data_IF_660759495626
#
_entry.id   IF_660759495626
#
_cell.length_a   1.000
_cell.length_b   1.000
_cell.length_c   1.000
_cell.angle_alpha   90.00
_cell.angle_beta   90.00
_cell.angle_gamma   90.00
#
_symmetry.space_group_name_H-M   'P 1'
#
loop_
_entity.id
_entity.type
_entity.pdbx_description
1 polymer ?
#
# COMPACT_ATOMS: atom_id res chain seq x y z
N UNK A 1 13.99 4.84 13.13
CA UNK A 1 12.72 3.83 12.67
C UNK A 1 12.22 4.16 11.16
N UNK A 2 12.05 2.66 10.84
CA UNK A 2 11.86 2.49 9.54
C UNK A 2 10.59 1.18 8.89
N UNK A 3 10.61 1.30 8.09
CA UNK A 3 9.71 -0.10 7.52
C UNK A 3 11.13 -0.61 6.20
N UNK A 4 12.04 -1.93 6.92
CA UNK A 4 13.31 -2.44 5.60
C UNK A 4 13.51 -3.59 6.07
N UNK A 5 12.83 -3.36 4.50
CA UNK A 5 13.44 -5.10 3.39
C UNK A 5 14.96 -5.42 3.59
N UNK A 6 15.50 -6.21 3.89
CA UNK A 6 16.99 -6.66 3.61
C UNK A 6 17.14 -8.08 3.26
N UNK A 7 17.67 -7.75 1.74
CA UNK A 7 17.81 -9.48 1.30
C UNK A 7 16.59 -10.21 1.07
N UNK A 8 15.44 -9.46 0.94
CA UNK A 8 14.00 -10.67 0.80
C UNK A 8 14.23 -11.58 -0.10
N UNK A 9 13.82 -12.49 -0.25
CA UNK A 9 13.70 -13.74 -1.01
C UNK A 9 12.24 -14.20 -0.62
N UNK A 10 11.37 -14.36 -1.89
CA UNK A 10 9.53 -14.69 -1.38
C UNK A 10 9.37 -15.14 -2.73
N UNK A 11 8.82 -16.51 -2.70
CA UNK A 11 7.46 -16.76 -3.81
C UNK A 11 6.91 -17.91 -3.28
N UNK A 12 6.44 -18.39 -4.52
CA UNK A 12 5.30 -19.62 -4.66
C UNK A 12 5.76 -21.33 -4.89
N UNK A 13 5.59 -21.82 -4.18
CA UNK A 13 5.95 -23.35 -4.93
C UNK A 13 7.55 -23.36 -4.58
N UNK A 14 8.27 -23.76 -5.82
CA UNK A 14 9.44 -23.77 -5.77
C UNK A 14 10.21 -21.99 -6.81
N UNK A 15 9.28 -21.45 -6.78
CA UNK A 15 9.58 -19.95 -8.07
C UNK A 15 9.67 -19.22 -6.87
N UNK A 16 11.03 -18.52 -7.57
CA UNK A 16 11.28 -17.32 -6.17
C UNK A 16 10.99 -15.67 -7.25
N UNK A 17 9.61 -15.14 -6.69
CA UNK A 17 9.44 -14.28 -7.36
C UNK A 17 10.30 -12.68 -6.79
N UNK A 18 10.60 -12.64 -5.59
CA UNK A 18 11.42 -11.49 -5.24
C UNK A 18 12.74 -12.77 -5.11
N UNK A 19 13.99 -11.60 -5.11
CA UNK A 19 15.35 -11.71 -4.58
C UNK A 19 16.00 -11.43 -4.65
N UNK A 20 16.50 -11.37 -3.17
CA UNK A 20 17.12 -10.04 -2.67
C UNK A 20 16.98 -8.89 -2.56
N UNK A 21 15.40 -8.87 -2.48
CA UNK A 21 15.05 -7.20 -3.00
C UNK A 21 15.37 -6.86 -1.38
N UNK A 22 16.33 -5.19 -1.27
CA UNK A 22 15.76 -4.43 -0.40
C UNK A 22 15.63 -3.19 -0.39
N UNK A 23 15.11 -2.75 0.64
CA UNK A 23 14.18 -0.79 0.27
C UNK A 23 14.03 -0.71 1.69
N UNK A 24 13.88 0.39 2.08
CA UNK A 24 13.60 1.40 3.11
C UNK A 24 12.41 2.65 2.83
N UNK A 25 11.62 2.49 3.86
CA UNK A 25 10.50 3.55 4.08
C UNK A 25 10.52 3.99 5.47
N UNK A 26 11.03 5.46 5.07
CA UNK A 26 11.17 6.78 5.86
C UNK A 26 9.69 6.88 6.59
N UNK A 27 9.52 6.71 8.16
CA UNK A 27 8.44 7.18 8.72
C UNK A 27 8.04 8.88 8.24
N UNK A 28 6.44 9.15 7.59
CA UNK A 28 5.84 9.89 7.38
C UNK A 28 6.60 10.35 5.40
N UNK A 29 6.96 9.38 5.35
CA UNK A 29 7.29 9.47 3.61
C UNK A 29 6.42 8.58 2.68
N UNK A 30 6.07 9.01 1.46
CA UNK A 30 5.61 7.94 0.49
C UNK A 30 6.90 7.50 -0.39
N UNK A 31 7.10 6.24 -0.26
CA UNK A 31 8.20 5.44 -1.27
C UNK A 31 7.23 4.62 -1.77
N UNK A 32 7.64 4.67 -3.46
CA UNK A 32 6.88 4.03 -4.34
C UNK A 32 8.12 2.58 -5.23
N UNK A 33 7.63 1.83 -5.25
CA UNK A 33 8.05 0.22 -5.68
C UNK A 33 8.11 0.14 -7.25
N UNK A 34 8.09 0.75 -8.45
CA UNK A 34 8.22 0.50 -9.47
C UNK A 34 8.65 -0.63 -10.58
N UNK A 35 7.48 -1.04 -11.53
CA UNK A 35 8.24 -2.22 -12.15
C UNK A 35 7.11 -2.77 -13.06
N UNK A 36 7.76 -3.82 -13.88
CA UNK A 36 6.07 -3.96 -15.04
C UNK A 36 5.41 -5.28 -14.18
N UNK A 37 4.47 -5.55 -14.88
CA UNK A 37 3.96 -6.87 -14.20
C UNK A 37 4.56 -8.20 -14.65
N UNK A 38 4.77 -8.85 -13.24
CA UNK A 38 5.28 -10.23 -12.95
C UNK A 38 6.70 -9.80 -12.44
N UNK A 39 7.31 -8.40 -12.04
CA UNK A 39 8.05 -8.15 -11.71
C UNK A 39 8.71 -8.60 -9.83
N UNK A 40 7.56 -9.26 -9.53
CA UNK A 40 7.68 -9.11 -7.84
C UNK A 40 6.92 -8.11 -7.33
N UNK A 41 6.51 -6.87 -7.40
CA UNK A 41 5.67 -6.15 -6.32
C UNK A 41 4.68 -6.40 -5.38
N UNK A 42 4.07 -7.12 -6.04
CA UNK A 42 2.63 -7.77 -5.06
C UNK A 42 3.36 -8.79 -4.39
N UNK A 43 4.24 -9.57 -4.65
CA UNK A 43 5.06 -10.81 -4.15
C UNK A 43 5.58 -9.60 -2.73
N UNK A 44 6.63 -8.62 -2.60
CA UNK A 44 7.06 -7.91 -1.77
C UNK A 44 6.44 -7.75 -0.65
N UNK A 45 5.00 -7.32 -1.04
CA UNK A 45 3.83 -6.52 -0.29
C UNK A 45 3.30 -7.30 0.65
N UNK A 46 3.15 -8.71 -0.04
CA UNK A 46 2.40 -9.34 0.39
C UNK A 46 3.55 -10.16 1.66
N UNK A 47 4.95 -10.28 0.87
CA UNK A 47 5.77 -11.09 2.21
C UNK A 47 6.05 -10.22 3.42
N UNK A 48 5.68 -8.75 2.60
CA UNK A 48 5.80 -7.90 4.20
C UNK A 48 4.89 -7.82 5.26
N UNK A 49 3.75 -7.89 4.21
CA UNK A 49 2.60 -7.96 5.51
C UNK A 49 2.13 -9.64 5.81
N UNK A 50 3.02 -10.70 6.06
CA UNK A 50 3.27 -11.60 6.80
C UNK A 50 1.88 -12.76 6.19
N UNK A 51 1.83 -12.23 4.54
CA UNK A 51 0.79 -12.95 3.58
C UNK A 51 1.40 -14.03 3.09
N UNK A 52 2.84 -14.14 3.14
CA UNK A 52 3.47 -15.20 2.14
C UNK A 52 5.00 -14.87 3.04
N UNK A 53 5.52 -16.01 3.97
CA UNK A 53 6.78 -16.40 4.42
C UNK A 53 8.38 -16.14 3.69
N UNK A 54 9.00 -15.45 4.40
CA UNK A 54 10.17 -14.94 3.10
C UNK A 54 11.01 -16.06 3.46
N UNK A 55 11.57 -16.59 2.27
CA UNK A 55 12.56 -17.50 2.32
C UNK A 55 14.09 -17.27 2.74
N UNK A 56 14.65 -16.02 2.51
CA UNK A 56 15.95 -15.13 2.99
C UNK A 56 15.71 -13.79 3.44
N UNK A 57 16.40 -13.58 4.10
CA UNK A 57 16.64 -12.06 4.50
C UNK A 57 15.55 -11.76 5.62
N UNK A 58 15.76 -10.25 5.99
CA UNK A 58 14.59 -9.90 6.91
C UNK A 58 13.76 -8.58 6.90
N UNK A 59 12.49 -8.60 7.35
CA UNK A 59 11.95 -7.78 7.22
C UNK A 59 11.67 -6.93 8.40
N UNK A 60 12.24 -5.91 8.59
CA UNK A 60 12.21 -4.70 9.71
C UNK A 60 10.89 -3.99 9.88
N UNK A 61 10.17 -3.81 10.85
CA UNK A 61 9.86 -2.53 11.11
C UNK A 61 10.17 -1.42 12.36
N UNK A 62 10.66 -0.44 12.46
CA UNK A 62 11.46 -0.02 13.90
C UNK A 62 12.37 -0.43 14.14
N UNK A 63 12.57 -1.80 13.73
CA UNK A 63 14.29 -2.47 14.59
C UNK A 63 13.56 -3.64 14.32
N UNK A 64 12.20 -4.00 15.06
CA UNK A 64 11.44 -5.29 15.28
C UNK A 64 11.35 -6.35 14.49
N UNK A 65 11.85 -7.52 13.98
CA UNK A 65 11.54 -8.36 12.59
C UNK A 65 10.29 -8.35 12.66
N UNK A 66 9.16 -8.76 11.45
CA UNK A 66 7.78 -9.17 11.25
C UNK A 66 8.36 -10.36 10.26
N UNK A 67 9.04 -10.67 9.73
CA UNK A 67 9.24 -11.66 8.87
C UNK A 67 8.53 -13.10 9.67
N UNK A 68 7.75 -14.60 9.10
CA UNK A 68 7.41 -15.22 9.99
C UNK A 68 6.51 -14.98 11.00
N UNK A 69 6.13 -13.60 11.10
CA UNK A 69 4.42 -13.10 11.67
C UNK A 69 3.79 -13.18 10.88
N UNK A 70 2.66 -13.95 11.54
CA UNK A 70 0.79 -13.77 10.81
C UNK A 70 0.41 -12.49 10.71
N UNK A 71 -0.24 -12.68 9.46
CA UNK A 71 -0.34 -10.64 8.98
C UNK A 71 -1.58 -10.37 10.19
N UNK A 72 -2.07 -11.06 10.79
CA UNK A 72 -2.76 -10.07 11.91
C UNK A 72 -1.95 -9.51 13.28
N UNK A 73 -0.77 -10.67 13.27
CA UNK A 73 0.38 -9.91 14.07
C UNK A 73 1.21 -8.44 13.25
N UNK A 74 1.44 -8.70 12.12
CA UNK A 74 1.89 -8.13 11.22
C UNK A 74 0.87 -6.40 11.10
N UNK A 75 -0.21 -6.84 11.32
CA UNK A 75 -1.62 -5.83 11.43
C UNK A 75 -1.49 -4.89 12.95
N UNK A 76 -1.17 -5.91 13.75
CA UNK A 76 -1.20 -5.54 15.35
C UNK A 76 0.03 -4.37 15.72
N UNK A 77 1.10 -4.61 14.85
CA UNK A 77 2.06 -4.07 14.62
C UNK A 77 2.45 -2.22 13.95
N UNK A 78 1.26 -1.95 13.43
CA UNK A 78 0.73 -1.01 12.80
C UNK A 78 1.35 -1.12 10.96
N UNK A 79 1.16 -1.98 10.65
CA UNK A 79 1.46 -1.99 9.08
C UNK A 79 0.24 -2.98 8.73
N UNK A 80 -0.27 -1.81 7.78
CA UNK A 80 -1.39 -2.54 6.90
C UNK A 80 -1.61 -2.65 5.31
N UNK A 81 -2.06 -3.86 4.85
CA UNK A 81 -2.09 -3.56 3.07
C UNK A 81 -3.19 -3.87 2.26
N UNK A 82 -3.23 -2.94 1.45
CA UNK A 82 -4.58 -2.62 0.71
C UNK A 82 -4.22 -3.43 -0.90
N UNK A 83 -4.42 -4.82 -0.80
CA UNK A 83 -4.52 -5.17 -2.03
C UNK A 83 -4.91 -5.00 -3.17
N UNK A 84 -4.31 -5.15 -4.63
CA UNK A 84 -4.94 -4.80 -5.93
C UNK A 84 -6.09 -5.00 -5.97
N UNK A 85 -6.72 -6.12 -5.82
CA UNK A 85 -8.55 -6.48 -5.71
C UNK A 85 -9.26 -6.00 -5.09
N UNK A 86 -8.85 -5.18 -4.33
CA UNK A 86 -9.57 -4.59 -2.72
C UNK A 86 -10.11 -5.52 -1.61
N UNK A 87 -10.44 -6.81 -2.06
CA UNK A 87 -10.69 -7.86 -1.04
C UNK A 87 -12.13 -6.87 -0.47
N UNK A 88 -13.28 -6.43 -1.12
CA UNK A 88 -14.26 -5.99 -0.11
C UNK A 88 -15.19 -6.77 0.10
N UNK A 89 -15.77 -6.87 1.20
CA UNK A 89 -17.39 -7.20 1.16
C UNK A 89 -18.23 -7.05 0.45
N UNK A 90 -18.63 -7.39 -0.52
CA UNK A 90 -19.72 -6.71 -1.63
C UNK A 90 -20.99 -6.34 -1.28
N UNK A 91 -21.27 -7.69 -0.43
CA UNK A 91 -22.74 -7.69 0.44
C UNK A 91 -23.17 -6.36 1.57
N UNK A 92 -22.27 -6.49 2.31
CA UNK A 92 -21.82 -5.50 3.56
C UNK A 92 -21.64 -4.10 3.04
N UNK A 93 -22.78 -3.03 3.40
CA UNK A 93 -22.38 -1.37 3.66
C UNK A 93 -20.80 -1.02 3.94
N UNK A 94 -20.66 0.01 2.99
CA UNK A 94 -19.32 0.39 3.07
C UNK A 94 -19.31 0.86 4.28
N UNK A 95 -19.76 1.51 5.39
CA UNK A 95 -19.50 1.21 7.00
C UNK A 95 -19.22 0.24 7.78
N UNK A 96 -19.83 -0.75 7.42
CA UNK A 96 -19.38 -2.50 8.10
C UNK A 96 -17.78 -2.65 7.30
N UNK A 97 -18.11 -2.50 6.11
CA UNK A 97 -16.39 -2.90 5.32
C UNK A 97 -15.33 -2.21 5.93
N UNK A 98 -15.60 -0.61 6.24
CA UNK A 98 -14.99 -0.02 7.41
C UNK A 98 -14.43 -0.51 8.62
N UNK A 99 -15.87 -0.77 9.70
CA UNK A 99 -15.51 -1.49 11.05
C UNK A 99 -14.36 -2.48 11.08
N UNK A 100 -14.55 -3.00 9.79
CA UNK A 100 -13.76 -4.55 9.40
C UNK A 100 -12.29 -4.13 10.11
N UNK A 101 -12.03 -2.90 9.21
CA UNK A 101 -10.24 -2.61 9.29
C UNK A 101 -10.17 -2.40 10.67
N UNK A 102 -11.10 -2.04 11.83
CA UNK A 102 -10.77 -1.83 12.83
C UNK A 102 -10.70 -2.81 13.86
N UNK A 103 -11.09 -4.14 13.09
CA UNK A 103 -11.45 -5.76 14.37
C UNK A 103 -10.25 -5.88 14.81
N UNK A 104 -8.96 -5.41 15.30
CA UNK A 104 -7.68 -5.56 15.63
C UNK A 104 -8.01 -4.93 16.91
N UNK A 105 -8.33 -3.76 17.01
CA UNK A 105 -8.85 -3.13 18.19
C UNK A 105 -9.80 -2.87 18.89
N UNK A 106 -9.86 -2.36 20.20
CA UNK A 106 -10.48 -1.99 20.99
C UNK A 106 -10.95 -0.88 21.61
N UNK A 107 -10.79 -0.24 21.09
CA UNK A 107 -10.31 1.54 21.74
C UNK A 107 -11.51 2.20 20.91
N UNK A 108 -12.51 1.96 21.30
CA UNK A 108 -14.18 2.60 20.68
C UNK A 108 -13.70 3.80 20.26
N UNK A 109 -13.60 5.15 21.56
CA UNK A 109 -13.86 6.58 21.19
C UNK A 109 -12.94 6.76 19.27
N UNK A 110 -10.96 6.50 19.89
CA UNK A 110 -10.64 6.31 18.76
C UNK A 110 -10.90 6.13 17.45
N UNK A 111 -11.51 4.84 17.54
CA UNK A 111 -12.03 3.79 16.43
C UNK A 111 -13.39 4.60 15.78
N UNK A 112 -14.08 5.82 16.24
CA UNK A 112 -15.22 7.14 16.22
C UNK A 112 -14.53 7.59 15.32
N UNK A 113 -13.97 8.31 16.09
CA UNK A 113 -12.27 9.46 15.87
C UNK A 113 -11.87 8.76 13.78
N UNK A 114 -11.32 7.63 14.05
CA UNK A 114 -11.02 7.37 12.97
C UNK A 114 -11.97 6.80 11.48
N UNK A 115 -12.98 6.65 11.73
CA UNK A 115 -14.11 6.53 11.11
C UNK A 115 -14.15 8.26 10.36
N UNK A 116 -14.36 9.14 11.38
CA UNK A 116 -14.43 10.40 11.17
C UNK A 116 -14.10 11.24 10.06
N UNK A 117 -12.38 10.75 10.65
CA UNK A 117 -11.00 11.21 9.35
C UNK A 117 -11.76 10.37 8.16
N UNK A 118 -11.70 8.77 8.20
CA UNK A 118 -11.51 8.60 7.15
C UNK A 118 -13.17 9.03 5.84
N UNK A 119 -14.01 9.21 6.62
CA UNK A 119 -15.11 10.30 6.22
C UNK A 119 -15.15 11.55 5.75
N UNK A 120 -14.20 12.49 6.10
CA UNK A 120 -13.57 13.62 5.88
C UNK A 120 -12.26 13.62 4.63
N UNK A 121 -11.61 12.49 4.67
CA UNK A 121 -11.15 12.02 3.52
C UNK A 121 -11.86 11.57 2.38
N UNK A 122 -12.39 10.45 2.67
CA UNK A 122 -13.45 10.69 0.98
C UNK A 122 -14.77 10.72 1.31
N UNK A 123 -15.70 11.94 1.63
CA UNK A 123 -17.05 12.39 1.63
C UNK A 123 -17.76 11.45 0.85
N UNK A 124 -17.91 11.01 -0.22
CA UNK A 124 -18.64 9.89 -0.78
C UNK A 124 -18.70 9.14 0.08
N UNK A 125 -17.88 8.36 0.84
CA UNK A 125 -18.45 7.28 1.65
C UNK A 125 -19.25 7.80 2.63
N UNK A 126 -19.24 8.92 3.21
CA UNK A 126 -20.52 9.10 4.26
C UNK A 126 -21.40 9.46 3.41
N UNK A 127 -21.69 9.78 2.06
CA UNK A 127 -22.96 9.73 1.30
C UNK A 127 -23.53 8.40 1.22
N UNK A 128 -22.58 7.57 0.81
CA UNK A 128 -23.13 5.93 0.96
C UNK A 128 -22.78 4.83 1.74
N UNK A 129 -22.41 5.40 2.51
CA UNK A 129 -22.21 4.72 4.13
C UNK A 129 -23.43 3.06 4.68
N UNK A 130 -24.31 3.69 3.74
CA UNK A 130 -25.60 2.38 4.12
C UNK A 130 -25.85 1.32 2.70
N UNK A 131 -24.64 1.51 1.51
CA UNK A 131 -24.64 1.04 0.40
C UNK A 131 -23.72 -0.01 0.38
N UNK A 132 -24.23 -0.88 -0.15
CA UNK A 132 -23.70 -2.15 -0.24
C UNK A 132 -22.55 -1.71 -1.11
N UNK A 133 -20.98 -2.43 -0.64
CA UNK A 133 -20.00 -2.15 -1.66
C UNK A 133 -19.78 -2.44 -2.73
N UNK A 134 -20.33 -3.77 -2.90
CA UNK A 134 -20.84 -4.28 -4.60
C UNK A 134 -20.95 -3.50 -5.32
N UNK A 135 -21.95 -2.45 -4.99
CA UNK A 135 -22.93 -1.48 -5.97
C UNK A 135 -21.84 -0.18 -6.36
N UNK A 136 -21.13 -0.05 -5.56
CA UNK A 136 -20.19 1.45 -5.76
C UNK A 136 -19.04 1.23 -6.99
N UNK A 137 -18.81 2.82 -7.54
CA UNK A 137 -17.57 2.04 -8.77
C UNK A 137 -16.40 1.98 -8.59
N UNK A 138 -15.59 1.94 -9.37
CA UNK A 138 -14.34 0.85 -8.90
C UNK A 138 -13.55 2.07 -8.22
N UNK A 139 -13.36 3.54 -8.27
CA UNK A 139 -13.15 4.48 -7.71
C UNK A 139 -13.60 4.67 -6.04
N UNK A 140 -14.63 4.47 -5.99
CA UNK A 140 -15.60 4.05 -4.97
C UNK A 140 -14.78 3.23 -4.11
N UNK A 141 -14.89 2.11 -4.86
CA UNK A 141 -14.36 0.72 -4.09
C UNK A 141 -12.98 0.99 -3.51
N UNK A 142 -12.13 1.82 -4.05
CA UNK A 142 -11.10 1.54 -3.84
C UNK A 142 -10.51 2.63 -2.71
N UNK A 143 -11.42 3.27 -2.91
CA UNK A 143 -11.65 4.63 -1.42
C UNK A 143 -12.20 3.74 -0.41
N UNK A 144 -13.38 2.83 -0.08
CA UNK A 144 -13.57 1.98 0.85
C UNK A 144 -12.16 1.07 0.95
N UNK A 145 -11.27 0.78 0.27
CA UNK A 145 -10.06 -0.43 0.50
C UNK A 145 -9.10 0.42 1.34
N UNK A 146 -9.16 1.97 0.52
CA UNK A 146 -8.01 2.64 1.22
C UNK A 146 -9.16 2.84 2.98
N UNK A 147 -9.88 3.33 3.30
CA UNK A 147 -10.28 3.83 4.29
C UNK A 147 -10.48 2.62 5.34
N UNK A 148 -10.73 1.14 5.05
CA UNK A 148 -10.48 0.16 5.67
C UNK A 148 -9.30 -0.13 6.37
N UNK A 149 -8.11 -0.23 5.30
CA UNK A 149 -6.99 0.11 5.92
C UNK A 149 -6.43 0.84 6.74
N UNK A 150 -6.83 2.18 6.66
CA UNK A 150 -6.78 3.04 7.67
C UNK A 150 -7.24 2.77 8.94
N UNK A 151 -8.60 2.36 9.22
CA UNK A 151 -9.00 2.26 10.37
C UNK A 151 -8.25 1.04 11.25
N UNK A 152 -7.13 0.44 10.90
CA UNK A 152 -6.59 -0.62 11.45
C UNK A 152 -5.43 0.72 12.48
N UNK A 153 -5.47 2.46 12.03
CA UNK A 153 -4.48 3.18 12.46
C UNK A 153 -2.73 2.51 12.16
N UNK A 154 -2.64 2.45 10.88
CA UNK A 154 -1.37 1.67 10.18
C UNK A 154 -0.42 2.86 10.62
N UNK A 155 0.67 2.59 11.03
CA UNK A 155 1.81 3.41 10.91
C UNK A 155 2.59 3.21 9.14
N UNK A 156 2.13 2.27 8.92
CA UNK A 156 2.79 2.10 7.42
C UNK A 156 1.63 1.37 6.79
N UNK A 157 1.44 2.39 5.58
CA UNK A 157 0.10 1.73 4.49
C UNK A 157 1.00 1.16 3.39
N UNK A 158 0.93 -0.20 3.11
CA UNK A 158 1.08 -0.93 1.80
C UNK A 158 0.27 -0.45 0.95
N UNK A 159 0.25 -0.47 -0.31
CA UNK A 159 -0.64 -0.04 -1.89
C UNK A 159 -0.21 -0.85 -2.73
N UNK A 160 -1.13 -1.78 -2.66
CA UNK A 160 -0.77 -2.52 -4.63
C UNK A 160 -1.50 -1.91 -5.74
N UNK A 161 -1.26 -1.44 -6.73
CA UNK A 161 -1.13 -1.11 -7.43
C UNK A 161 -2.85 -0.30 -7.16
N UNK A 162 -2.48 0.89 -6.63
CA UNK A 162 -4.21 1.80 -6.00
C UNK A 162 -4.99 2.09 -7.42
N UNK A 163 -3.99 2.70 -8.54
CA UNK A 163 -4.67 3.04 -9.55
C UNK A 163 -5.20 2.11 -10.57
N UNK A 164 -5.43 0.86 -10.72
CA UNK A 164 -5.55 0.20 -11.85
C UNK A 164 -7.04 -0.22 -11.75
N UNK A 165 -7.35 0.07 -12.89
CA UNK A 165 -8.34 0.23 -13.61
C UNK A 165 -9.29 1.49 -13.66
N UNK A 166 -9.29 2.35 -12.56
CA UNK A 166 -9.67 3.58 -12.56
C UNK A 166 -9.07 4.77 -13.62
N UNK A 167 -10.45 5.56 -13.68
CA UNK A 167 -10.32 6.39 -14.49
C UNK A 167 -9.13 7.99 -14.06
N UNK A 168 -8.79 8.36 -15.01
CA UNK A 168 -7.57 9.53 -15.17
C UNK A 168 -7.76 10.55 -13.85
N UNK A 169 -9.35 10.86 -14.07
CA UNK A 169 -9.49 11.86 -12.62
C UNK A 169 -9.44 11.78 -11.05
N UNK A 170 -10.20 10.08 -10.90
CA UNK A 170 -9.59 9.20 -10.20
C UNK A 170 -8.38 8.88 -9.40
N UNK A 171 -7.40 8.89 -10.26
CA UNK A 171 -6.28 8.57 -10.31
C UNK A 171 -5.60 9.85 -9.53
N UNK A 172 -5.83 10.64 -9.99
CA UNK A 172 -5.52 12.20 -9.15
C UNK A 172 -5.89 12.09 -8.03
N UNK A 173 -7.07 11.92 -7.83
CA UNK A 173 -7.75 12.58 -6.59
C UNK A 173 -7.90 11.07 -5.62
N UNK A 174 -7.16 10.38 -6.02
CA UNK A 174 -6.47 9.21 -4.60
C UNK A 174 -4.98 9.35 -4.41
N UNK A 175 -4.25 9.62 -5.26
CA UNK A 175 -2.78 9.98 -5.14
C UNK A 175 -2.72 11.38 -4.39
N UNK A 176 -3.61 12.34 -4.59
CA UNK A 176 -3.36 13.77 -3.83
C UNK A 176 -4.36 13.18 -2.28
N UNK A 177 -5.09 12.28 -2.11
CA UNK A 177 -5.24 11.72 -1.06
C UNK A 177 -4.31 10.61 -0.08
N UNK A 178 -2.85 10.15 -0.90
CA UNK A 178 -2.10 9.67 -0.45
C UNK A 178 -1.36 10.58 0.29
N UNK A 179 -0.93 11.57 -0.04
CA UNK A 179 -0.05 12.98 -0.05
C UNK A 179 -1.05 13.41 1.65
N UNK A 180 -2.48 13.47 1.62
CA UNK A 180 -3.34 14.07 2.99
C UNK A 180 -3.20 12.39 3.83
N UNK A 181 -2.84 11.84 3.83
CA UNK A 181 -2.58 10.63 4.66
C UNK A 181 -1.54 10.65 4.94
N UNK A 182 -0.20 10.35 4.05
CA UNK A 182 0.85 11.01 4.91
C UNK A 182 1.65 12.23 5.76
N UNK A 183 0.44 12.98 5.70
CA UNK A 183 0.71 14.47 6.39
C UNK A 183 0.17 14.37 7.43
N UNK A 184 -0.32 13.03 8.14
CA UNK A 184 -0.92 13.06 8.85
C UNK A 184 -0.15 11.68 10.09
N UNK A 185 0.87 11.43 9.04
CA UNK A 185 1.75 10.67 9.67
C UNK A 185 2.06 9.23 9.69
N UNK A 186 1.28 9.08 8.46
CA UNK A 186 1.07 7.60 7.83
C UNK A 186 2.33 7.42 6.89
N UNK A 187 3.15 6.28 6.90
CA UNK A 187 4.12 6.46 6.17
C UNK A 187 3.50 5.46 4.88
N UNK A 188 3.86 5.58 3.38
CA UNK A 188 3.37 4.97 2.60
C UNK A 188 4.63 4.34 1.60
N UNK A 189 4.17 2.79 1.62
CA UNK A 189 4.88 2.21 0.11
C UNK A 189 3.85 1.68 -0.99
N UNK A 190 3.69 2.28 -2.24
CA UNK A 190 3.17 2.39 -3.21
C UNK A 190 3.79 2.00 -4.06
N UNK A 191 3.06 0.49 -4.30
CA UNK A 191 3.50 -0.21 -5.56
C UNK A 191 2.75 0.03 -6.61
N UNK A 192 3.25 0.55 -8.03
CA UNK A 192 2.44 0.85 -9.10
C UNK A 192 3.07 0.89 -10.51
N UNK A 193 2.26 0.46 -11.39
CA UNK A 193 2.85 0.68 -12.87
C UNK A 193 2.73 1.59 -13.72
N UNK A 194 2.04 2.61 -12.97
CA UNK A 194 1.79 4.37 -13.97
C UNK A 194 2.68 4.96 -12.78
N UNK A 195 4.38 4.82 -13.66
CA UNK A 195 5.17 5.36 -12.73
C UNK A 195 5.07 6.61 -12.75
N UNK A 196 4.73 7.20 -13.65
CA UNK A 196 4.61 9.05 -13.85
C UNK A 196 3.52 9.60 -12.64
N UNK A 197 2.13 9.17 -12.08
CA UNK A 197 1.61 9.47 -10.79
C UNK A 197 2.43 8.69 -9.99
N UNK A 198 2.79 8.17 -10.09
CA UNK A 198 3.36 7.70 -8.85
C UNK A 198 4.86 8.17 -8.36
N UNK A 199 5.62 8.67 -9.30
CA UNK A 199 6.73 9.92 -8.88
C UNK A 199 6.49 11.31 -8.73
N UNK A 200 4.84 11.52 -9.32
CA UNK A 200 4.62 12.66 -8.43
C UNK A 200 4.33 13.07 -6.91
N UNK A 201 3.90 12.21 -6.04
CA UNK A 201 3.42 12.12 -4.97
C UNK A 201 4.88 11.21 -4.07
N UNK A 202 5.56 10.87 -4.92
CA UNK A 202 6.58 9.71 -4.00
C UNK A 202 7.98 10.68 -3.50
N UNK A 203 8.82 10.15 -2.49
CA UNK A 203 9.91 11.35 -1.71
C UNK A 203 10.99 10.66 -2.68
N UNK A 204 10.88 8.85 -2.68
CA UNK A 204 11.84 8.14 -3.12
C UNK A 204 11.50 6.91 -3.86
N UNK A 205 12.21 6.31 -4.61
CA UNK A 205 11.64 5.22 -5.22
C UNK A 205 12.59 3.68 -5.52
N UNK A 206 12.06 2.72 -5.53
CA UNK A 206 12.68 1.65 -6.35
C UNK A 206 12.06 1.00 -7.58
N UNK A 207 13.23 0.62 -8.85
CA UNK A 207 12.72 0.41 -9.82
C UNK A 207 12.89 -1.29 -9.71
N UNK A 208 11.98 -2.52 -9.42
CA UNK A 208 12.42 -3.69 -9.47
C UNK A 208 11.89 -4.62 -10.86
N UNK A 209 12.93 -5.14 -11.60
CA UNK A 209 13.05 -6.44 -12.57
C UNK A 209 12.94 -7.00 -12.27
N UNK A 210 12.58 -8.84 -12.60
CA UNK A 210 12.71 -9.94 -12.45
C UNK A 210 13.07 -10.36 -10.90
N UNK A 211 12.12 -9.19 -9.91
CA UNK A 211 12.60 -10.31 -8.33
C UNK A 211 13.71 -8.62 -7.96
N UNK A 212 14.12 -8.39 -8.77
CA UNK A 212 15.43 -7.89 -8.10
C UNK A 212 15.46 -6.15 -8.10
N UNK A 213 15.92 -5.52 -7.16
CA UNK A 213 16.04 -3.92 -7.60
C UNK A 213 17.07 -3.59 -8.43
N UNK A 214 16.66 -2.96 -9.53
CA UNK A 214 17.30 -2.33 -10.85
C UNK A 214 18.18 -0.76 -10.55
N UNK A 215 16.92 -0.22 -9.66
CA UNK A 215 17.18 1.34 -9.27
C UNK A 215 16.80 1.75 -8.55
N UNK A 216 17.51 2.68 -7.63
CA UNK A 216 16.90 3.42 -6.57
C UNK A 216 17.37 4.93 -6.44
N UNK A 217 16.80 5.42 -6.34
CA UNK A 217 16.96 7.36 -5.62
C UNK A 217 15.60 8.27 -5.32
N UNK A 218 15.96 9.45 -5.32
CA UNK A 218 14.72 10.59 -5.37
C UNK A 218 13.86 10.16 -6.27
N UNK A 219 12.34 10.62 -6.25
CA UNK A 219 11.43 10.61 -6.85
C UNK A 219 12.15 11.69 -8.04
N UNK A 220 12.39 12.45 -8.20
CA UNK A 220 13.32 13.31 -9.21
C UNK A 220 14.18 12.77 -10.06
N UNK A 221 15.01 12.29 -9.32
CA UNK A 221 16.39 11.44 -9.63
C UNK A 221 15.76 10.69 -10.63
N UNK A 222 14.70 9.34 -10.25
CA UNK A 222 14.42 8.22 -11.31
C UNK A 222 13.45 8.93 -11.88
N UNK A 223 12.71 9.77 -11.84
CA UNK A 223 11.79 10.55 -13.14
C UNK A 223 12.85 11.35 -14.17
N UNK A 224 13.65 11.89 -14.08
CA UNK A 224 14.78 12.51 -14.78
C UNK A 224 15.87 11.58 -15.37
N UNK A 225 15.81 10.28 -14.90
CA UNK A 225 16.57 8.89 -15.68
C UNK A 225 16.30 8.43 -16.89
N UNK A 226 16.95 8.53 -18.05
CA UNK A 226 16.86 7.73 -19.30
C UNK A 226 15.94 6.37 -19.68
N UNK A 227 16.60 5.75 -18.71
CA UNK A 227 16.01 4.45 -18.69
C UNK A 227 14.67 4.06 -18.15
N UNK A 228 14.14 4.68 -16.96
CA UNK A 228 12.90 4.88 -15.88
C UNK A 228 11.95 5.83 -17.17
N UNK A 229 12.58 6.63 -18.00
CA UNK A 229 11.36 7.60 -19.07
C UNK A 229 11.49 6.89 -19.93
N UNK A 230 12.41 6.13 -20.84
CA UNK A 230 11.97 4.87 -21.84
C UNK A 230 11.08 3.59 -21.86
N UNK A 231 11.44 3.47 -20.19
CA UNK A 231 10.45 2.02 -20.40
C UNK A 231 8.98 2.28 -19.59
N UNK A 232 9.08 3.10 -18.60
CA UNK A 232 8.13 3.76 -17.60
C UNK A 232 7.24 4.76 -17.86
N UNK A 233 7.84 6.17 -18.53
CA UNK A 233 6.85 6.98 -18.78
C UNK A 233 6.57 7.44 -19.72
N UNK A 234 6.34 6.65 -20.70
CA UNK A 234 5.90 7.01 -21.97
C UNK A 234 3.99 6.47 -22.43
#
# INVERSE_FOLDING_TARGET
MALELRGVEAGYGRALAVQGVSLTVPPGSIVTLLGPNGAGKSTTLRATAGLIRPRAGEILLDGERLDGLPADAVVRRGLALVPERRELFPSLPVLENLSLGAHTRRDRAAIAEDLEMCFALFPRLRERRAQPAGTLSGGEQQMVAIARGLMSRPRYLLLDEPSLGLAPLLIEEIFRKLIDIRARGTAILLVEQNAAAALEVADRGYVIETGQIRLEGTAADLAADDAVRETYLR
#
